data_IF_943074894644
#
_entry.id   IF_943074894644
#
_cell.length_a   1.000
_cell.length_b   1.000
_cell.length_c   1.000
_cell.angle_alpha   90.00
_cell.angle_beta   90.00
_cell.angle_gamma   90.00
#
_symmetry.space_group_name_H-M   'P 1'
#
loop_
_entity.id
_entity.type
_entity.pdbx_description
1 polymer ?
#
# COMPACT_ATOMS: atom_id res chain seq x y z
N UNK A 1 38.62 -15.67 -8.17
CA UNK A 1 37.75 -14.84 -6.58
C UNK A 1 36.89 -13.92 -7.31
N UNK A 2 35.70 -14.34 -7.82
CA UNK A 2 35.00 -13.13 -8.53
C UNK A 2 33.90 -12.34 -6.85
N UNK A 3 34.13 -11.54 -7.01
CA UNK A 3 33.01 -10.71 -6.32
C UNK A 3 32.03 -10.65 -6.78
N UNK A 4 30.95 -11.01 -6.42
CA UNK A 4 29.48 -11.18 -7.34
C UNK A 4 28.78 -9.53 -6.75
N UNK A 5 29.04 -8.98 -7.71
CA UNK A 5 28.41 -7.77 -8.05
C UNK A 5 26.47 -8.13 -7.27
N UNK A 6 26.08 -7.88 -5.96
CA UNK A 6 24.91 -7.78 -6.12
C UNK A 6 24.08 -6.72 -6.31
N UNK A 7 23.27 -6.79 -7.83
CA UNK A 7 22.66 -6.22 -8.32
C UNK A 7 21.38 -5.53 -7.75
N UNK A 8 21.34 -4.69 -7.10
CA UNK A 8 19.88 -3.61 -6.36
C UNK A 8 19.45 -3.73 -7.43
N UNK A 9 18.30 -4.29 -7.80
CA UNK A 9 17.42 -4.25 -8.79
C UNK A 9 16.44 -3.47 -8.16
N UNK A 10 16.42 -1.51 -8.77
CA UNK A 10 15.73 -0.82 -9.04
C UNK A 10 14.67 -0.14 -7.48
N UNK A 11 15.21 0.67 -7.11
CA UNK A 11 14.95 1.55 -6.07
C UNK A 11 13.24 1.89 -6.46
N UNK A 12 12.64 1.07 -5.99
CA UNK A 12 11.29 0.91 -5.63
C UNK A 12 10.27 2.08 -4.79
N UNK A 13 10.09 2.57 -4.63
CA UNK A 13 9.81 3.87 -4.15
C UNK A 13 8.27 3.03 -3.38
N UNK A 14 8.00 2.83 -1.82
CA UNK A 14 7.51 2.60 -0.67
C UNK A 14 6.28 2.68 -1.89
N UNK A 15 4.69 1.37 -2.23
CA UNK A 15 3.37 1.60 -2.54
C UNK A 15 2.95 2.84 -1.98
N UNK A 16 2.15 3.72 -2.99
CA UNK A 16 1.15 4.71 -2.97
C UNK A 16 2.68 6.30 -2.75
N UNK A 17 3.83 6.18 -2.80
CA UNK A 17 4.67 6.97 -2.38
C UNK A 17 5.21 7.19 -4.05
N UNK A 18 5.31 8.96 -4.39
CA UNK A 18 6.01 8.98 -5.60
C UNK A 18 6.95 10.13 -5.88
N UNK A 19 7.33 10.72 -4.62
CA UNK A 19 8.27 11.85 -4.50
C UNK A 19 8.58 11.84 -2.83
N UNK A 20 8.89 11.12 -1.92
CA UNK A 20 8.85 10.72 -0.80
C UNK A 20 10.00 12.34 -0.49
N UNK A 21 9.80 12.91 0.84
CA UNK A 21 10.57 14.38 1.01
C UNK A 21 10.91 14.73 2.94
N UNK A 22 12.06 14.99 3.48
CA UNK A 22 12.37 14.98 4.39
C UNK A 22 11.32 15.92 5.00
N UNK A 23 10.93 15.83 6.13
CA UNK A 23 9.96 16.52 6.64
C UNK A 23 10.39 18.11 7.42
N UNK A 24 9.50 19.52 6.74
CA UNK A 24 10.88 20.84 7.13
C UNK A 24 9.73 21.68 7.59
N UNK A 25 9.75 22.07 8.83
CA UNK A 25 8.68 23.25 9.31
C UNK A 25 8.86 24.33 8.58
N UNK A 26 9.64 24.96 7.79
CA UNK A 26 9.39 25.90 6.67
C UNK A 26 8.93 25.85 5.95
N UNK A 27 9.09 24.75 5.36
CA UNK A 27 7.85 24.35 3.92
C UNK A 27 7.10 24.10 3.98
N UNK A 28 6.84 22.56 5.22
CA UNK A 28 5.94 21.89 5.73
C UNK A 28 4.79 22.54 6.64
N UNK A 29 4.86 23.31 7.17
CA UNK A 29 4.19 23.83 8.56
C UNK A 29 2.42 24.34 8.44
N UNK A 30 2.49 24.92 7.10
CA UNK A 30 0.83 25.03 7.00
C UNK A 30 0.16 23.69 6.50
N UNK A 31 0.62 22.51 6.27
CA UNK A 31 0.55 21.45 5.88
C UNK A 31 -0.65 20.23 6.84
N UNK A 32 -1.75 20.00 6.31
CA UNK A 32 -2.51 19.41 7.57
C UNK A 32 -3.23 18.30 6.64
N UNK A 33 -3.86 16.95 7.32
CA UNK A 33 -4.85 16.28 6.87
C UNK A 33 -6.06 16.69 7.04
N UNK A 34 -6.68 16.55 5.82
CA UNK A 34 -8.03 16.38 5.53
C UNK A 34 -8.48 14.84 5.61
N UNK A 35 -9.69 15.12 6.02
CA UNK A 35 -10.90 14.15 6.05
C UNK A 35 -10.36 13.78 4.69
N UNK A 36 -10.67 12.92 3.74
CA UNK A 36 -10.91 13.15 2.40
C UNK A 36 -11.25 11.54 2.40
N UNK A 37 -12.49 11.26 1.36
CA UNK A 37 -13.37 9.83 0.92
C UNK A 37 -13.12 9.35 0.30
N UNK A 38 -11.82 10.00 -0.99
CA UNK A 38 -11.49 9.39 -2.27
C UNK A 38 -9.89 8.63 -1.76
N UNK A 39 -9.87 7.19 -2.12
CA UNK A 39 -9.23 6.47 -1.96
C UNK A 39 -8.49 5.94 -3.28
N UNK A 40 -8.89 6.83 -4.59
CA UNK A 40 -8.60 6.52 -5.88
C UNK A 40 -7.70 6.43 -6.66
N UNK A 41 -6.65 6.62 -5.24
CA UNK A 41 -4.95 6.59 -5.85
C UNK A 41 -4.44 4.85 -5.65
N UNK A 42 -5.81 3.90 -4.69
CA UNK A 42 -5.25 2.84 -4.47
C UNK A 42 -6.15 2.12 -5.30
N UNK A 43 -6.90 2.34 -6.54
CA UNK A 43 -7.32 1.62 -7.53
C UNK A 43 -6.46 0.66 -8.65
N UNK A 44 -5.10 1.07 -8.69
CA UNK A 44 -4.33 0.05 -9.22
C UNK A 44 -3.65 -1.00 -8.14
N UNK A 45 -3.43 -1.26 -6.76
CA UNK A 45 -3.26 -1.92 -5.85
C UNK A 45 -4.18 -2.53 -5.97
N UNK A 46 -3.53 -3.97 -6.81
CA UNK A 46 -4.06 -5.58 -6.43
C UNK A 46 -3.43 -5.99 -5.23
N UNK A 47 -2.91 -5.45 -4.50
CA UNK A 47 -1.84 -6.39 -3.13
C UNK A 47 -0.90 -5.15 -2.51
N UNK A 48 -1.40 -5.19 -1.34
CA UNK A 48 -1.05 -3.81 -0.15
C UNK A 48 -0.31 -4.69 1.19
N UNK A 49 0.59 -4.27 1.63
CA UNK A 49 1.13 -4.55 2.34
C UNK A 49 0.41 -4.28 3.75
N UNK A 50 0.78 -5.29 4.74
CA UNK A 50 -0.14 -4.74 6.35
C UNK A 50 1.08 -5.24 7.01
N UNK A 51 1.01 -4.35 8.80
CA UNK A 51 1.23 -4.90 10.16
C UNK A 51 0.41 -5.68 10.26
N UNK A 52 1.03 -6.56 11.33
CA UNK A 52 0.64 -7.74 12.33
C UNK A 52 -0.97 -7.13 13.19
N UNK A 53 -0.72 -5.54 13.58
CA UNK A 53 -1.43 -5.52 14.47
C UNK A 53 -2.99 -5.42 13.33
N UNK A 54 -2.96 -4.98 12.17
CA UNK A 54 -4.05 -4.83 10.83
C UNK A 54 -4.80 -6.09 10.84
N UNK A 55 -4.16 -7.06 10.96
CA UNK A 55 -4.51 -8.76 10.67
C UNK A 55 -5.77 -9.11 11.15
N UNK A 56 -6.52 -8.35 12.48
CA UNK A 56 -7.24 -8.88 12.80
C UNK A 56 -8.51 -8.39 12.33
N UNK A 57 -8.51 -7.42 11.74
CA UNK A 57 -9.20 -6.03 11.07
C UNK A 57 -9.58 -6.86 9.36
N UNK A 58 -8.69 -6.84 8.62
CA UNK A 58 -8.41 -7.13 7.40
C UNK A 58 -8.58 -8.48 7.14
N UNK A 59 -8.31 -9.55 8.06
CA UNK A 59 -9.06 -10.75 7.87
C UNK A 59 -10.21 -11.07 7.39
N UNK A 60 -11.21 -9.99 7.49
CA UNK A 60 -12.47 -10.31 7.84
C UNK A 60 -12.83 -9.59 6.27
N UNK A 61 -12.13 -9.20 5.47
CA UNK A 61 -12.14 -8.49 4.33
C UNK A 61 -11.54 -8.77 3.09
N UNK A 62 -10.17 -9.33 3.63
CA UNK A 62 -9.44 -9.82 2.84
C UNK A 62 -8.70 -11.11 2.61
N UNK A 63 -8.16 -11.85 1.46
CA UNK A 63 -6.96 -12.99 1.89
C UNK A 63 -5.88 -11.94 2.17
N UNK A 64 -5.22 -12.81 3.53
CA UNK A 64 -3.68 -12.44 3.64
C UNK A 64 -2.70 -13.87 3.32
N UNK A 65 -2.01 -13.38 2.60
CA UNK A 65 -1.07 -13.90 2.17
C UNK A 65 0.72 -13.68 2.68
N UNK A 66 1.11 -14.64 2.60
CA UNK A 66 2.50 -14.24 2.86
C UNK A 66 3.95 -14.61 2.17
N UNK A 67 4.69 -13.37 1.45
CA UNK A 67 5.28 -12.90 0.43
C UNK A 67 6.45 -13.31 0.60
N UNK A 68 7.45 -13.87 -0.11
CA UNK A 68 9.14 -13.52 0.42
C UNK A 68 10.02 -14.85 1.17
N UNK A 69 11.26 -14.62 1.37
CA UNK A 69 11.59 -15.05 2.56
C UNK A 69 11.31 -14.86 4.01
N UNK A 70 10.92 -13.64 4.29
CA UNK A 70 10.93 -12.76 5.34
C UNK A 70 9.65 -13.27 5.98
N UNK A 71 8.57 -13.37 4.92
CA UNK A 71 7.41 -14.05 5.08
C UNK A 71 6.52 -12.65 5.35
N UNK A 72 6.79 -11.82 4.38
CA UNK A 72 5.84 -10.58 4.57
C UNK A 72 4.44 -10.67 4.48
N UNK A 73 3.37 -10.10 5.25
CA UNK A 73 2.10 -10.11 4.89
C UNK A 73 1.53 -9.09 3.68
N UNK A 74 1.06 -9.49 3.40
CA UNK A 74 0.00 -8.63 2.21
C UNK A 74 -1.50 -9.04 2.05
N UNK A 75 -2.38 -8.07 1.86
CA UNK A 75 -3.50 -8.36 1.67
C UNK A 75 -3.90 -8.45 0.20
N UNK A 76 -4.70 -9.21 -0.39
CA UNK A 76 -5.31 -9.14 -1.85
C UNK A 76 -6.61 -8.61 -1.77
N UNK A 77 -6.37 -7.50 -2.60
CA UNK A 77 -7.47 -6.54 -2.78
C UNK A 77 -7.82 -6.20 -4.44
N UNK A 78 -7.11 -7.59 -5.47
CA UNK A 78 -7.34 -7.41 -6.76
C UNK A 78 -6.70 -8.81 -7.51
N UNK A 79 -7.51 -9.73 -8.36
CA UNK A 79 -6.88 -10.69 -9.27
C UNK A 79 -6.18 -10.37 -10.33
N UNK A 80 -6.51 -9.25 -11.06
CA UNK A 80 -5.55 -8.82 -11.65
C UNK A 80 -4.29 -7.81 -11.23
N UNK A 81 -3.15 -8.10 -12.26
CA UNK A 81 -2.57 -6.88 -11.73
C UNK A 81 -3.32 -5.23 -12.16
N UNK A 82 -2.65 -4.64 -11.76
CA UNK A 82 -3.50 -2.49 -11.50
C UNK A 82 -4.76 -2.89 -11.55
N UNK A 83 -5.11 -3.32 -10.49
CA UNK A 83 -6.68 -4.24 -10.24
C UNK A 83 -7.15 -3.72 -8.79
N UNK A 84 -7.92 -2.99 -8.02
CA UNK A 84 -8.33 -3.12 -6.81
C UNK A 84 -10.07 -2.98 -6.96
N UNK A 85 -10.45 -4.45 -6.20
CA UNK A 85 -11.94 -4.64 -6.84
C UNK A 85 -12.84 -3.66 -5.13
N UNK A 86 -12.15 -3.53 -4.07
CA UNK A 86 -12.53 -2.66 -3.57
C UNK A 86 -12.54 -0.78 -3.50
N UNK A 87 -12.21 -0.49 -4.35
CA UNK A 87 -12.29 1.16 -4.25
C UNK A 87 -13.23 1.11 -5.96
N UNK A 88 -14.47 1.43 -5.51
CA UNK A 88 -15.44 1.83 -6.93
C UNK A 88 -15.48 2.95 -7.98
N UNK A 89 -16.08 3.03 -8.48
CA UNK A 89 -15.91 4.50 -9.68
C UNK A 89 -15.72 5.41 -9.17
N UNK A 90 -16.17 5.89 -8.16
CA UNK A 90 -16.36 6.97 -7.19
C UNK A 90 -15.09 7.38 -6.48
N UNK A 91 -14.46 6.18 -6.26
CA UNK A 91 -13.47 6.32 -5.22
C UNK A 91 -13.77 6.43 -3.90
N UNK A 92 -14.56 5.81 -3.55
CA UNK A 92 -15.08 5.21 -2.49
C UNK A 92 -14.36 3.81 -2.02
N UNK A 93 -14.06 3.41 -0.58
CA UNK A 93 -13.81 2.13 -0.35
C UNK A 93 -15.13 1.59 0.15
N UNK A 94 -15.00 0.53 -1.06
CA UNK A 94 -16.27 -0.14 -0.66
C UNK A 94 -16.61 -0.70 0.91
N UNK A 95 -17.68 -0.43 1.16
CA UNK A 95 -18.12 -0.99 2.40
C UNK A 95 -18.86 -2.15 2.94
N UNK A 96 -18.55 -3.56 3.61
CA UNK A 96 -18.08 -2.84 4.93
C UNK A 96 -16.77 -3.48 5.39
N UNK A 97 -15.84 -3.10 4.21
CA UNK A 97 -14.56 -3.99 4.13
C UNK A 97 -13.02 -3.25 5.16
N UNK A 98 -12.68 -3.42 5.64
CA UNK A 98 -11.12 -2.75 6.27
C UNK A 98 -10.97 -1.73 5.30
N UNK A 99 -10.33 -0.52 5.73
CA UNK A 99 -9.18 0.48 4.76
C UNK A 99 -8.03 0.30 5.47
N UNK A 100 -6.70 -0.28 4.72
CA UNK A 100 -5.58 -0.14 4.99
C UNK A 100 -4.87 1.15 5.15
#
# INVERSE_FOLDING_TARGET
>A
MADAKTDVTGDALPLFYSRPEALNPARHGSLGLTARSDFGFARSAHAIPVVASEMPAAMRSYPIVFIGPAKSPVIITGVRQNENLFVDADGKWTGPHYIP
#
